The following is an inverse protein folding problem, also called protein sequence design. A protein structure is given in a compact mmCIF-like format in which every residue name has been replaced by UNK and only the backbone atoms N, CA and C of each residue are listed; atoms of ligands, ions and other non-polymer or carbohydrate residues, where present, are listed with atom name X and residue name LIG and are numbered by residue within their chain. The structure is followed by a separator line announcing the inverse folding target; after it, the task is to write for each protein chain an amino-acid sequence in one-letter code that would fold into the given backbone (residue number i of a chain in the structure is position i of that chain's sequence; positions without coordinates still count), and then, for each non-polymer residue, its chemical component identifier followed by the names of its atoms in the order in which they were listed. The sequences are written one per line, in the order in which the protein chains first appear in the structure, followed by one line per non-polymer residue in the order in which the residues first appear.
data_IF_973514640140
#
_entry.id   IF_973514640140
#
_cell.length_a   1.000
_cell.length_b   1.000
_cell.length_c   1.000
_cell.angle_alpha   90.00
_cell.angle_beta   90.00
_cell.angle_gamma   90.00
#
_symmetry.space_group_name_H-M   'P 1'
#
loop_
_entity.id
_entity.type
_entity.pdbx_description
1 polymer ?
#
# COMPACT_ATOMS: atom_id res chain seq x y z
N UNK A 1 21.39 18.44 -0.62
CA UNK A 1 20.20 17.51 -0.28
C UNK A 1 20.63 16.58 0.25
N UNK A 2 20.24 15.71 1.37
CA UNK A 2 20.57 14.48 2.02
C UNK A 2 19.91 13.53 1.39
N UNK A 3 20.45 12.68 0.90
CA UNK A 3 19.70 11.41 -0.01
C UNK A 3 18.54 10.46 1.85
N UNK A 4 17.57 10.14 0.97
CA UNK A 4 16.58 9.65 2.04
C UNK A 4 17.24 7.87 1.89
N UNK A 5 16.64 6.99 3.18
CA UNK A 5 16.86 5.84 3.17
C UNK A 5 15.25 4.99 3.22
N UNK A 6 15.33 4.41 2.09
CA UNK A 6 13.97 3.10 2.58
C UNK A 6 14.16 1.90 2.63
N UNK A 7 13.93 1.54 3.78
CA UNK A 7 13.50 0.05 4.01
C UNK A 7 13.53 -1.00 3.44
N UNK A 8 13.59 -1.64 2.47
CA UNK A 8 12.44 -2.78 1.79
C UNK A 8 12.16 -3.93 2.68
N UNK A 9 10.74 -4.16 3.00
CA UNK A 9 10.50 -5.27 3.98
C UNK A 9 10.19 -6.39 3.09
N UNK A 10 11.40 -7.60 3.36
CA UNK A 10 10.78 -8.92 1.89
C UNK A 10 11.17 -10.11 2.62
N UNK A 11 11.73 -9.92 4.20
CA UNK A 11 11.55 -11.21 4.86
C UNK A 11 10.44 -11.48 6.39
N UNK A 12 10.36 -12.54 7.07
CA UNK A 12 10.01 -12.98 8.27
C UNK A 12 11.08 -12.46 9.13
N UNK A 13 12.31 -11.93 8.77
CA UNK A 13 13.32 -11.66 9.77
C UNK A 13 12.68 -10.25 9.98
N UNK A 14 13.00 -9.59 8.71
CA UNK A 14 12.39 -7.67 8.54
C UNK A 14 11.02 -7.59 9.56
N UNK A 15 9.90 -8.40 9.49
CA UNK A 15 8.53 -8.35 9.63
C UNK A 15 9.23 -8.44 11.56
N UNK A 16 9.66 -9.82 11.90
CA UNK A 16 10.18 -9.39 13.22
C UNK A 16 11.36 -8.32 14.22
N UNK A 17 11.92 -7.43 13.12
CA UNK A 17 12.75 -6.66 14.01
C UNK A 17 11.70 -5.19 13.26
N UNK A 18 10.65 -5.43 12.93
CA UNK A 18 9.68 -4.19 11.88
C UNK A 18 9.84 -2.69 12.65
N UNK A 19 9.66 -2.62 14.12
CA UNK A 19 9.92 -1.24 14.86
C UNK A 19 11.22 -1.31 14.91
N UNK A 20 11.94 -1.45 15.21
CA UNK A 20 13.47 -1.10 14.85
C UNK A 20 13.93 -0.29 13.41
N UNK A 21 13.35 -0.88 12.42
CA UNK A 21 13.49 -0.56 11.32
C UNK A 21 13.02 0.32 11.05
N UNK A 22 11.63 0.50 11.39
CA UNK A 22 10.92 2.05 11.00
C UNK A 22 11.70 3.04 12.05
N UNK A 23 12.26 2.67 13.20
CA UNK A 23 13.11 3.93 13.90
C UNK A 23 14.05 4.39 13.21
N UNK A 24 15.09 3.72 12.45
CA UNK A 24 16.03 4.06 11.64
C UNK A 24 16.00 4.84 10.20
N UNK A 25 14.75 4.85 9.62
CA UNK A 25 14.65 4.67 8.43
C UNK A 25 13.12 5.89 7.99
N UNK A 26 14.24 6.66 6.85
CA UNK A 26 12.64 7.58 6.29
C UNK A 26 11.99 7.07 6.19
N UNK A 27 11.71 6.11 5.09
CA UNK A 27 10.31 5.51 4.67
C UNK A 27 10.75 3.68 4.44
N UNK A 28 9.63 3.12 4.64
CA UNK A 28 9.41 1.80 4.75
C UNK A 28 8.77 1.25 3.08
N UNK A 29 9.19 0.46 2.45
CA UNK A 29 8.51 -0.02 1.16
C UNK A 29 8.00 -1.62 1.92
N UNK A 30 6.88 -2.31 1.45
CA UNK A 30 6.25 -3.49 1.35
C UNK A 30 6.57 -4.17 0.01
N UNK A 31 7.47 -4.79 -0.04
CA UNK A 31 7.84 -6.03 -1.33
C UNK A 31 7.30 -6.98 -1.18
N UNK A 32 5.87 -6.85 -1.73
CA UNK A 32 4.96 -8.39 -1.46
C UNK A 32 5.12 -9.51 -2.02
N UNK A 33 5.75 -9.28 -3.47
CA UNK A 33 6.36 -10.12 -4.17
C UNK A 33 7.76 -11.10 -3.38
N UNK A 34 8.93 -10.51 -2.53
CA UNK A 34 9.65 -10.81 -2.00
C UNK A 34 8.87 -11.79 -0.70
N UNK A 35 8.11 -11.16 -0.05
CA UNK A 35 7.89 -11.39 0.71
C UNK A 35 6.60 -12.55 1.64
N UNK A 36 6.19 -12.18 0.12
CA UNK A 36 4.62 -13.47 0.10
C UNK A 36 5.39 -14.59 -0.67
N UNK A 37 6.94 -14.82 -0.99
CA UNK A 37 8.20 -16.37 -1.09
C UNK A 37 8.41 -16.47 0.51
N UNK A 38 8.94 -15.51 1.16
CA UNK A 38 9.43 -15.97 2.60
C UNK A 38 8.42 -16.02 3.63
N UNK A 39 7.18 -15.55 3.80
CA UNK A 39 5.92 -15.95 4.70
C UNK A 39 4.73 -16.60 4.24
N UNK A 40 4.11 -17.51 4.85
CA UNK A 40 2.71 -17.80 4.67
C UNK A 40 1.92 -16.92 3.89
N UNK A 41 1.79 -17.22 2.81
CA UNK A 41 0.85 -16.45 1.58
C UNK A 41 -0.54 -16.09 2.31
N UNK A 42 -1.23 -17.38 3.30
CA UNK A 42 -2.17 -16.71 3.92
C UNK A 42 -2.22 -15.75 4.98
N UNK A 43 -0.84 -15.40 5.16
CA UNK A 43 -0.72 -13.88 6.20
C UNK A 43 -0.15 -12.86 5.83
N UNK A 44 0.14 -13.13 4.26
CA UNK A 44 0.89 -12.00 3.82
C UNK A 44 -0.15 -10.25 3.52
N UNK A 45 -1.40 -10.43 3.67
CA UNK A 45 -2.86 -9.27 3.94
C UNK A 45 -2.51 -9.09 5.05
N UNK A 46 -1.90 -9.75 6.33
CA UNK A 46 -1.97 -9.54 7.87
C UNK A 46 -0.78 -8.77 8.02
N UNK A 47 0.14 -9.20 7.81
CA UNK A 47 1.55 -8.37 7.58
C UNK A 47 1.36 -7.12 6.97
N UNK A 48 0.99 -6.77 5.49
CA UNK A 48 0.88 -5.21 5.18
C UNK A 48 0.42 -4.63 6.19
N UNK A 49 -0.86 -4.96 6.81
CA UNK A 49 -1.93 -3.82 7.50
C UNK A 49 -1.23 -3.50 8.45
N UNK A 50 0.00 -4.49 9.17
CA UNK A 50 0.31 -4.77 10.39
C UNK A 50 1.59 -4.13 10.25
N UNK A 51 2.63 -3.68 9.29
CA UNK A 51 3.79 -2.35 8.70
C UNK A 51 2.61 -1.63 8.31
N UNK A 52 1.88 -1.35 7.59
CA UNK A 52 1.60 0.49 7.49
C UNK A 52 0.80 1.11 8.85
N UNK A 53 0.34 0.16 9.99
CA UNK A 53 -0.13 0.40 11.14
C UNK A 53 1.41 0.90 12.11
N UNK A 54 2.12 -0.08 12.19
CA UNK A 54 3.19 0.51 12.79
C UNK A 54 4.14 1.50 11.78
N UNK A 55 3.77 2.03 10.69
CA UNK A 55 4.41 2.96 10.12
C UNK A 55 3.82 4.64 10.21
N UNK A 56 2.25 4.22 10.49
CA UNK A 56 1.65 5.60 10.71
C UNK A 56 1.91 5.53 11.91
N UNK A 57 1.77 4.86 12.95
CA UNK A 57 1.83 5.01 14.31
C UNK A 57 3.62 5.88 14.56
N UNK A 58 4.30 5.67 13.95
CA UNK A 58 5.66 6.10 14.17
C UNK A 58 5.75 7.97 12.89
N UNK A 59 4.50 7.61 12.27
CA UNK A 59 4.84 8.76 11.35
C UNK A 59 5.61 8.47 10.38
N UNK A 60 6.41 7.36 9.81
CA UNK A 60 7.31 6.48 9.01
C UNK A 60 6.64 6.85 7.35
N UNK A 61 6.49 7.29 6.55
CA UNK A 61 6.26 6.92 5.10
C UNK A 61 5.86 5.74 4.78
N UNK A 62 5.19 4.93 3.98
CA UNK A 62 4.84 3.51 3.68
C UNK A 62 4.77 3.48 2.29
N UNK A 63 5.37 2.65 1.00
CA UNK A 63 5.27 2.29 -0.07
C UNK A 63 3.92 1.18 -0.07
N UNK A 64 3.32 0.88 -0.51
CA UNK A 64 3.08 -0.88 -1.32
C UNK A 64 3.73 -1.32 -2.20
N UNK A 65 4.29 -2.10 -2.53
CA UNK A 65 5.16 -2.09 -3.95
C UNK A 65 4.74 -3.99 -4.33
N UNK A 66 5.02 -3.65 -5.92
CA UNK A 66 4.93 -5.39 -6.61
C UNK A 66 3.03 -5.36 -6.48
N UNK A 67 3.66 -5.89 -8.03
CA UNK A 67 1.78 -7.05 -8.31
C UNK A 67 0.77 -5.93 -7.80
N UNK A 68 1.00 -4.44 -8.21
CA UNK A 68 -0.19 -4.02 -7.70
C UNK A 68 -1.56 -3.80 -9.10
N UNK A 69 -0.75 -3.95 -9.93
CA UNK A 69 -1.72 -4.03 -11.40
C UNK A 69 -0.86 -5.15 -12.63
N UNK A 70 -0.46 -6.00 -11.82
CA UNK A 70 0.48 -7.11 -13.05
C UNK A 70 0.38 -7.33 -14.07
N UNK A 71 -1.26 -8.14 -13.82
CA UNK A 71 -1.83 -8.04 -15.27
C UNK A 71 -1.64 -7.23 -16.34
N UNK A 72 -1.32 -6.10 -16.25
CA UNK A 72 -1.35 -4.99 -17.38
C UNK A 72 -0.44 -4.61 -17.61
N UNK A 73 0.85 -5.58 -17.32
CA UNK A 73 2.09 -5.78 -18.68
C UNK A 73 1.51 -6.55 -20.00
N UNK A 74 0.64 -6.95 -19.78
CA UNK A 74 0.14 -7.34 -21.36
C UNK A 74 -1.57 -7.15 -21.50
N UNK A 75 -2.28 -6.57 -20.44
CA UNK A 75 -3.98 -6.67 -20.71
C UNK A 75 -4.25 -5.11 -20.18
N UNK A 76 -4.93 -4.57 -21.20
CA UNK A 76 -5.58 -3.14 -21.42
C UNK A 76 -5.74 -2.43 -19.89
N UNK A 77 -6.70 -3.74 -19.21
CA UNK A 77 -7.15 -3.42 -18.13
C UNK A 77 -6.67 -4.79 -16.90
N UNK A 78 -6.89 -3.99 -15.45
CA UNK A 78 -6.57 -4.81 -14.83
C UNK A 78 -7.60 -6.01 -14.32
N UNK A 79 -7.18 -6.60 -13.81
CA UNK A 79 -8.39 -7.80 -12.97
C UNK A 79 -9.31 -7.27 -12.19
N UNK A 80 -10.42 -7.59 -11.82
CA UNK A 80 -10.91 -7.14 -10.38
C UNK A 80 -10.35 -7.42 -9.11
N UNK A 81 -9.57 -8.39 -9.04
CA UNK A 81 -8.27 -9.03 -7.75
C UNK A 81 -7.70 -7.57 -7.71
N UNK A 82 -6.51 -7.05 -8.70
CA UNK A 82 -5.65 -6.42 -8.73
C UNK A 82 -6.39 -4.88 -8.34
N UNK A 83 -7.18 -4.39 -8.81
CA UNK A 83 -8.36 -3.03 -8.68
C UNK A 83 -8.83 -2.93 -6.97
N UNK A 84 -9.25 -4.28 -6.95
CA UNK A 84 -9.72 -4.24 -5.22
C UNK A 84 -8.53 -4.20 -4.26
N UNK A 85 -6.84 -4.81 -4.54
CA UNK A 85 -5.64 -4.73 -4.13
C UNK A 85 -5.26 -3.10 -3.32
N UNK A 86 -5.53 -2.53 -4.57
CA UNK A 86 -4.81 -0.98 -4.85
C UNK A 86 -5.82 -0.37 -4.21
N UNK A 87 -7.07 -0.67 -4.11
CA UNK A 87 -7.92 0.02 -3.40
C UNK A 87 -7.71 -0.24 -1.65
N UNK A 88 -8.06 -1.28 -1.63
CA UNK A 88 -7.77 -1.47 -0.07
C UNK A 88 -6.12 -1.34 0.35
N UNK A 89 -4.72 -1.25 0.00
CA UNK A 89 -3.56 -0.74 0.08
C UNK A 89 -3.77 0.57 0.05
N UNK A 90 -4.91 1.65 -0.36
CA UNK A 90 -5.36 3.27 0.26
C UNK A 90 -5.98 3.02 1.32
N UNK A 91 -7.22 2.41 1.82
CA UNK A 91 -7.79 2.37 2.93
C UNK A 91 -7.35 2.31 3.68
N UNK A 92 -6.04 0.71 3.76
CA UNK A 92 -5.17 1.21 4.60
C UNK A 92 -4.87 1.81 5.58
N UNK A 93 -4.05 3.01 4.41
CA UNK A 93 -3.51 4.11 4.93
C UNK A 93 -1.97 4.16 3.91
N UNK A 94 -1.82 3.17 3.40
CA UNK A 94 -0.50 3.27 2.40
C UNK A 94 -0.49 4.84 2.00
N UNK A 95 1.16 5.23 2.21
CA UNK A 95 1.52 6.61 1.73
C UNK A 95 2.12 6.54 0.02
N UNK A 96 2.60 5.63 -0.25
CA UNK A 96 2.08 5.74 -2.04
C UNK A 96 2.11 4.12 -2.24
N UNK A 97 1.70 3.86 -3.62
CA UNK A 97 1.90 2.70 -4.56
C UNK A 97 2.80 3.11 -5.53
N UNK A 98 3.72 1.56 -5.64
CA UNK A 98 4.31 1.54 -6.31
C UNK A 98 4.38 0.67 -7.56
N UNK A 99 4.23 1.21 -9.10
CA UNK A 99 4.15 0.20 -10.12
C UNK A 99 6.09 -0.34 -10.50
N UNK A 100 6.08 -1.56 -11.01
CA UNK A 100 6.90 -2.41 -11.24
C UNK A 100 7.11 -2.19 -12.56
N UNK A 101 7.26 -3.67 -13.46
CA UNK A 101 7.26 -4.62 -14.32
C UNK A 101 6.25 -3.49 -15.46
N UNK A 102 4.81 -3.66 -14.73
CA UNK A 102 3.78 -2.84 -15.40
C UNK A 102 4.11 -1.22 -16.31
N UNK A 103 4.58 -0.50 -15.63
CA UNK A 103 5.89 0.07 -16.08
C UNK A 103 6.77 0.46 -17.08
N UNK A 104 7.99 -0.58 -16.43
CA UNK A 104 9.12 -0.67 -16.76
C UNK A 104 9.42 -1.25 -18.32
N UNK A 105 8.49 -2.37 -18.15
CA UNK A 105 8.78 -3.41 -19.46
C UNK A 105 6.81 -3.66 -20.16
N UNK A 106 5.80 -3.14 -19.47
CA UNK A 106 4.70 -3.45 -19.90
C UNK A 106 4.59 -3.12 -20.97
N UNK A 107 3.13 -3.58 -21.77
CA UNK A 107 2.85 -2.45 -22.60
C UNK A 107 1.68 -1.66 -22.87
N UNK A 108 1.73 -1.83 -21.51
CA UNK A 108 0.34 -0.35 -21.48
C UNK A 108 0.95 0.21 -20.32
N UNK A 109 2.26 1.03 -20.30
CA UNK A 109 2.65 1.82 -18.86
C UNK A 109 2.05 3.05 -18.43
N UNK A 110 1.46 3.80 -19.59
CA UNK A 110 0.66 5.04 -19.05
C UNK A 110 -0.87 4.87 -18.86
N UNK A 111 -1.48 3.78 -19.15
CA UNK A 111 -2.51 3.58 -19.34
C UNK A 111 -2.70 2.85 -17.45
N UNK A 112 -1.80 1.71 -17.65
CA UNK A 112 -1.54 1.22 -15.81
C UNK A 112 -1.36 2.32 -14.82
N UNK A 113 -0.43 3.24 -14.93
CA UNK A 113 -0.58 4.67 -13.92
C UNK A 113 -2.08 5.69 -13.91
N UNK A 114 -2.19 5.66 -15.13
CA UNK A 114 -3.93 6.45 -14.95
C UNK A 114 -4.69 5.73 -14.31
N UNK A 115 -4.90 4.27 -14.68
CA UNK A 115 -6.16 3.34 -13.82
C UNK A 115 -5.60 3.77 -12.01
N UNK A 116 -4.07 3.12 -12.07
CA UNK A 116 -3.83 3.47 -10.73
C UNK A 116 -4.46 4.97 -9.96
N UNK A 117 -4.16 5.86 -11.05
CA UNK A 117 -4.56 7.04 -10.17
C UNK A 117 -5.86 7.48 -10.18
N UNK A 118 -6.64 6.72 -10.89
CA UNK A 118 -8.09 6.86 -10.82
C UNK A 118 -8.96 6.25 -9.80
N UNK A 119 -7.87 4.66 -9.21
CA UNK A 119 -8.56 4.12 -8.29
C UNK A 119 -8.33 4.91 -7.00
N UNK A 120 -7.16 5.47 -6.69
CA UNK A 120 -6.72 6.36 -5.39
C UNK A 120 -7.42 7.42 -5.72
N UNK A 121 -7.87 8.18 -6.29
CA UNK A 121 -8.25 9.38 -6.07
C UNK A 121 -10.16 9.01 -5.44
N UNK A 122 -10.07 8.24 -6.26
CA UNK A 122 -11.73 7.13 -5.55
C UNK A 122 -11.82 7.62 -4.30
N UNK A 123 -10.86 6.01 -3.91
CA UNK A 123 -10.59 5.78 -2.64
C UNK A 123 -10.02 6.74 -1.24
N UNK A 124 -9.45 7.87 -2.13
CA UNK A 124 -9.17 8.91 -1.24
C UNK A 124 -10.25 9.95 -0.59
N UNK A 125 -11.17 9.94 -1.62
CA UNK A 125 -12.85 10.85 -1.22
C UNK A 125 -13.31 10.70 -0.22
N UNK A 126 -13.19 9.04 -0.06
CA UNK A 126 -14.16 8.40 0.62
C UNK A 126 -13.65 8.50 2.21
N UNK A 127 -12.05 8.75 2.81
CA UNK A 127 -11.66 8.38 3.51
C UNK A 127 -11.74 9.81 4.31
N UNK A 128 -12.03 10.77 3.88
CA UNK A 128 -12.19 12.34 4.33
C UNK A 128 -14.14 12.33 4.78
N UNK A 129 -14.81 11.34 3.92
CA UNK A 129 -16.48 11.23 4.43
C UNK A 129 -16.54 10.30 5.19
N UNK A 130 -15.84 9.25 5.94
CA UNK A 130 -15.98 8.46 6.43
C UNK A 130 -15.82 8.90 8.39
N UNK A 131 -14.55 9.91 8.34
CA UNK A 131 -14.26 10.34 9.74
C UNK A 131 -14.84 11.62 9.38
N UNK A 132 -15.70 12.35 8.74
CA UNK A 132 -16.97 13.14 8.79
C UNK A 132 -18.61 12.04 10.05
N UNK A 133 -18.54 11.24 8.76
CA UNK A 133 -19.88 10.69 9.11
C UNK A 133 -20.00 10.07 10.93
N UNK A 134 -18.43 9.41 11.10
CA UNK A 134 -18.44 8.89 12.15
C UNK A 134 -18.44 9.79 13.42
N UNK A 135 -18.16 11.00 13.16
CA UNK A 135 -18.05 12.24 14.29
C UNK A 135 -19.47 12.81 14.25
N UNK A 136 -19.92 12.85 12.62
CA UNK A 136 -21.74 12.89 13.34
C UNK A 136 -22.55 11.95 13.89
N UNK A 137 -21.96 10.56 13.86
CA UNK A 137 -23.01 9.52 14.68
C UNK A 137 -22.47 10.12 15.68
N UNK A 138 -20.99 10.15 16.75
CA UNK A 138 -20.72 10.55 17.67
C UNK A 138 -21.48 11.27 18.64
N UNK A 139 -22.06 12.52 17.60
CA UNK A 139 -22.87 13.64 18.22
C UNK A 139 -24.26 13.18 17.94
N UNK A 140 -24.64 12.06 17.14
CA UNK A 140 -25.97 11.93 17.38
C UNK A 140 -26.22 11.06 18.69
N UNK A 141 -25.67 10.09 19.54
CA UNK A 141 -25.78 9.44 20.52
C UNK A 141 -25.05 10.25 22.05
N UNK A 142 -24.44 11.19 21.61
CA UNK A 142 -24.70 12.31 23.01
C UNK A 142 -25.32 13.10 23.27
N UNK A 143 -26.59 13.02 23.35
CA UNK A 143 -27.89 13.60 23.65
C UNK A 143 -28.70 12.79 23.90
#
# INVERSE_FOLDING_TARGET
MKSKIISKIETQKAINNIKEIIKVSDMIMIARGDLGIETPISKLAFYQKEIIKKCKAQKTPVIVATQMLYSMTSSYLPTRAEACDVANAVLDGADALMLSNETATGQYPVQCTKIMADIIKFNEGLISQSIFKRMLYLFKFGK
#
